data_IF_429410924509
#
_entry.id   IF_429410924509
#
_cell.length_a   1.000
_cell.length_b   1.000
_cell.length_c   1.000
_cell.angle_alpha   90.00
_cell.angle_beta   90.00
_cell.angle_gamma   90.00
#
_symmetry.space_group_name_H-M   'P 1'
#
loop_
_entity.id
_entity.type
_entity.pdbx_description
1 polymer ?
#
# COMPACT_ATOMS: atom_id res chain seq x y z
N UNK A 1 35.46 39.80 -52.86
CA UNK A 1 34.64 38.90 -53.38
C UNK A 1 35.20 37.78 -52.13
N UNK A 2 33.97 38.15 -51.11
CA UNK A 2 34.36 37.07 -50.34
C UNK A 2 33.26 35.99 -49.83
N UNK A 3 33.34 34.94 -49.61
CA UNK A 3 32.16 34.25 -49.40
C UNK A 3 31.86 33.89 -48.15
N UNK A 4 30.78 33.86 -47.14
CA UNK A 4 30.65 33.55 -45.99
C UNK A 4 30.49 31.66 -45.89
N UNK A 5 30.58 31.37 -44.74
CA UNK A 5 30.56 29.73 -44.80
C UNK A 5 29.33 29.71 -44.07
N UNK A 6 28.64 28.48 -44.83
CA UNK A 6 27.18 27.84 -44.20
C UNK A 6 27.33 27.29 -42.75
N UNK A 7 26.34 27.92 -41.80
CA UNK A 7 25.98 27.40 -40.85
C UNK A 7 25.47 26.21 -40.53
N UNK A 8 25.70 24.74 -40.42
CA UNK A 8 25.29 23.79 -40.27
C UNK A 8 24.19 23.59 -38.84
N UNK A 9 23.34 23.37 -39.58
CA UNK A 9 22.22 23.15 -38.33
C UNK A 9 22.48 21.32 -38.16
N UNK A 10 22.55 20.95 -36.53
CA UNK A 10 22.81 20.05 -35.68
C UNK A 10 21.09 20.04 -35.45
N UNK A 11 20.51 18.56 -36.10
CA UNK A 11 19.10 18.15 -35.75
C UNK A 11 19.63 17.41 -34.69
N UNK A 12 19.36 17.81 -33.81
CA UNK A 12 18.82 16.70 -32.46
C UNK A 12 17.83 16.04 -32.61
N UNK A 13 17.66 14.65 -32.66
CA UNK A 13 17.51 13.49 -32.35
C UNK A 13 16.74 13.05 -30.62
N UNK A 14 15.72 13.55 -30.68
CA UNK A 14 15.69 13.25 -29.13
C UNK A 14 14.87 11.47 -29.34
N UNK A 15 15.59 11.09 -28.96
CA UNK A 15 15.67 9.50 -29.05
C UNK A 15 14.20 9.16 -28.20
N UNK A 16 12.87 8.95 -29.06
CA UNK A 16 11.55 8.29 -27.89
C UNK A 16 12.36 7.45 -26.52
N UNK A 17 12.13 7.94 -25.60
CA UNK A 17 12.30 7.19 -24.31
C UNK A 17 11.19 5.90 -24.02
N UNK A 18 11.34 4.59 -24.25
CA UNK A 18 10.30 3.44 -24.31
C UNK A 18 10.03 3.40 -23.02
N UNK A 19 9.08 3.60 -23.09
CA UNK A 19 7.98 3.38 -21.62
C UNK A 19 7.88 1.81 -22.01
N UNK A 20 8.82 1.49 -20.85
CA UNK A 20 9.29 0.01 -20.45
C UNK A 20 8.22 0.39 -19.76
N UNK A 21 7.25 -1.43 -20.07
CA UNK A 21 6.31 -1.76 -18.89
C UNK A 21 7.43 -1.95 -17.19
N UNK A 22 6.59 -1.09 -16.15
CA UNK A 22 7.24 -1.63 -15.02
C UNK A 22 7.36 -2.73 -14.72
N UNK A 23 8.61 -3.23 -14.59
CA UNK A 23 9.08 -4.45 -14.00
C UNK A 23 8.12 -4.94 -12.56
N UNK A 24 7.53 -5.56 -12.49
CA UNK A 24 6.80 -5.63 -11.24
C UNK A 24 5.63 -4.91 -10.82
N UNK A 25 4.62 -5.02 -11.82
CA UNK A 25 3.41 -4.06 -11.68
C UNK A 25 2.33 -5.05 -10.39
N UNK A 26 2.42 -4.58 -9.30
CA UNK A 26 1.28 -5.24 -8.04
C UNK A 26 -0.03 -4.18 -8.27
N UNK A 27 -0.83 -4.86 -7.57
CA UNK A 27 -2.61 -4.57 -7.43
C UNK A 27 -2.94 -2.65 -7.46
N UNK A 28 -1.87 -2.30 -6.01
CA UNK A 28 -2.15 -0.86 -6.18
C UNK A 28 -1.51 -0.01 -7.31
N UNK A 29 -0.29 -0.73 -8.06
CA UNK A 29 0.47 0.23 -9.05
C UNK A 29 -0.83 0.11 -10.23
N UNK A 30 -1.47 -1.05 -10.74
CA UNK A 30 -1.89 -1.60 -11.54
C UNK A 30 -3.41 -0.21 -11.51
N UNK A 31 -4.21 -0.80 -10.77
CA UNK A 31 -5.30 0.68 -10.18
C UNK A 31 -4.53 2.43 -9.99
N UNK A 32 -3.46 2.20 -9.75
CA UNK A 32 -2.81 3.39 -9.95
C UNK A 32 -2.92 3.53 -11.99
N UNK A 33 -2.65 2.80 -12.47
CA UNK A 33 -2.59 3.31 -13.85
C UNK A 33 -3.81 3.07 -14.52
N UNK A 34 -4.97 2.29 -14.40
CA UNK A 34 -6.16 2.69 -14.71
C UNK A 34 -6.51 3.96 -14.16
N UNK A 35 -6.40 4.44 -12.85
CA UNK A 35 -6.96 5.60 -12.45
C UNK A 35 -6.46 6.81 -13.31
N UNK A 36 -5.48 6.78 -13.63
CA UNK A 36 -4.51 7.55 -14.41
C UNK A 36 -5.08 7.86 -15.87
N UNK A 37 -5.62 6.70 -16.16
CA UNK A 37 -5.77 6.13 -17.67
C UNK A 37 -7.15 6.87 -18.08
N UNK A 38 -8.12 7.19 -17.11
CA UNK A 38 -9.73 7.93 -16.85
C UNK A 38 -9.58 9.26 -16.56
N UNK A 39 -8.70 9.78 -15.98
CA UNK A 39 -8.41 10.79 -15.13
C UNK A 39 -8.64 11.60 -16.28
N UNK A 40 -9.86 12.95 -16.35
CA UNK A 40 -9.64 14.03 -17.60
C UNK A 40 -8.63 15.39 -16.82
N UNK A 41 -8.02 15.19 -15.83
CA UNK A 41 -6.64 15.86 -15.48
C UNK A 41 -5.50 15.60 -14.80
N UNK A 42 -4.73 16.12 -15.29
CA UNK A 42 -3.38 15.73 -14.71
C UNK A 42 -3.53 15.48 -13.21
N UNK A 43 -2.92 14.69 -12.06
CA UNK A 43 -3.04 14.17 -11.21
C UNK A 43 -1.84 15.33 -10.97
N UNK A 44 -1.98 16.28 -9.91
CA UNK A 44 -0.72 17.16 -9.44
C UNK A 44 -0.42 16.89 -7.86
N UNK A 45 0.50 16.10 -7.62
CA UNK A 45 0.91 15.88 -5.99
C UNK A 45 1.96 16.96 -5.75
N UNK A 46 1.81 17.45 -4.56
CA UNK A 46 3.08 18.72 -4.05
C UNK A 46 4.46 17.68 -4.61
N UNK A 47 4.74 18.96 -5.00
CA UNK A 47 6.28 18.49 -5.46
C UNK A 47 6.03 17.65 -6.78
N UNK A 48 4.96 17.77 -7.60
CA UNK A 48 4.89 17.12 -8.86
C UNK A 48 5.89 17.49 -9.99
N UNK A 49 6.48 18.69 -9.87
CA UNK A 49 8.01 19.02 -10.97
C UNK A 49 8.98 18.60 -10.47
N UNK A 50 9.16 17.18 -9.54
CA UNK A 50 10.23 16.21 -9.21
C UNK A 50 9.67 14.89 -9.93
N UNK A 51 11.14 14.54 -11.18
CA UNK A 51 10.99 13.23 -11.44
C UNK A 51 11.01 12.02 -10.29
N UNK A 52 9.51 11.47 -10.37
CA UNK A 52 9.73 10.20 -9.26
C UNK A 52 9.64 9.09 -9.80
N UNK A 53 10.21 8.19 -9.64
CA UNK A 53 10.00 6.27 -9.73
C UNK A 53 8.84 6.14 -9.56
N UNK A 54 7.94 5.34 -10.90
CA UNK A 54 7.17 5.44 -11.10
C UNK A 54 6.74 4.01 -9.94
N UNK A 55 7.82 3.03 -9.61
CA UNK A 55 7.70 1.77 -8.50
C UNK A 55 8.00 2.02 -7.49
N UNK A 56 8.56 2.95 -7.23
CA UNK A 56 8.63 3.81 -5.53
C UNK A 56 8.17 5.26 -4.91
N UNK A 57 8.05 5.93 -6.36
CA UNK A 57 7.69 7.25 -5.85
C UNK A 57 8.12 8.06 -5.85
N UNK A 58 9.47 7.49 -5.04
CA UNK A 58 10.57 8.61 -4.96
C UNK A 58 11.00 9.45 -5.23
N UNK A 59 12.00 10.27 -5.87
CA UNK A 59 13.11 10.66 -7.06
C UNK A 59 13.92 9.88 -6.89
N UNK A 60 14.59 9.93 -8.18
CA UNK A 60 14.93 9.25 -8.58
C UNK A 60 16.60 8.92 -7.80
N UNK A 61 17.13 10.16 -7.36
CA UNK A 61 18.29 9.94 -6.61
C UNK A 61 17.82 9.08 -5.13
N UNK A 62 16.95 8.85 -4.68
CA UNK A 62 15.80 7.96 -2.97
C UNK A 62 15.72 7.25 -3.32
N UNK A 63 15.51 6.55 -5.02
CA UNK A 63 14.88 5.24 -5.24
C UNK A 63 15.47 4.09 -4.17
N UNK A 64 14.70 3.48 -3.92
CA UNK A 64 14.54 2.22 -2.88
C UNK A 64 14.14 0.84 -3.69
N UNK A 65 14.19 0.74 -4.61
CA UNK A 65 13.55 -0.53 -5.81
C UNK A 65 14.35 -1.13 -5.23
N UNK A 66 15.33 -1.60 -5.37
CA UNK A 66 16.73 -2.43 -5.37
C UNK A 66 16.67 -2.69 -4.13
N UNK A 67 15.63 -2.59 -3.10
CA UNK A 67 15.54 -2.84 -1.79
C UNK A 67 14.11 -3.53 -1.47
N UNK A 68 13.59 -3.92 -2.22
CA UNK A 68 11.76 -4.06 -1.77
C UNK A 68 12.10 -5.30 -1.76
N UNK A 69 11.08 -5.59 -0.54
CA UNK A 69 11.40 -7.10 0.30
C UNK A 69 10.08 -7.32 -0.34
N UNK A 70 10.06 -9.18 -0.46
CA UNK A 70 8.83 -9.87 -1.12
C UNK A 70 9.09 -11.18 0.46
N UNK A 71 7.87 -11.43 1.46
CA UNK A 71 7.52 -12.04 2.48
C UNK A 71 6.21 -13.03 2.00
N UNK A 72 6.63 -14.32 2.02
CA UNK A 72 5.48 -15.40 1.90
C UNK A 72 4.57 -15.10 3.12
N UNK A 73 3.17 -15.28 2.91
CA UNK A 73 2.25 -15.37 4.09
C UNK A 73 1.03 -16.40 3.30
N UNK A 74 0.40 -16.11 4.46
CA UNK A 74 -0.55 -17.14 4.25
C UNK A 74 -1.89 -16.23 4.29
N UNK A 75 -2.08 -14.97 5.02
CA UNK A 75 -2.80 -14.24 4.97
C UNK A 75 -2.83 -13.42 3.36
N UNK A 76 -4.21 -12.61 2.88
CA UNK A 76 -3.91 -11.47 2.05
C UNK A 76 -4.29 -10.43 2.28
N UNK A 77 -4.30 -9.32 1.58
CA UNK A 77 -4.69 -7.67 1.81
C UNK A 77 -5.48 -7.53 0.50
N UNK A 78 -7.23 -7.03 1.01
CA UNK A 78 -7.87 -6.40 0.25
C UNK A 78 -7.57 -5.01 0.34
N UNK A 79 -7.02 -3.95 -0.42
CA UNK A 79 -7.56 -2.39 -0.03
C UNK A 79 -8.56 -1.94 -1.17
N UNK A 80 -9.16 -1.27 -0.65
CA UNK A 80 -10.79 -0.64 -0.86
C UNK A 80 -9.94 0.97 -0.62
N UNK A 81 -10.35 1.76 -2.47
CA UNK A 81 -8.79 2.71 -1.69
C UNK A 81 -10.09 3.70 -1.92
N UNK A 82 -9.98 4.63 -1.37
CA UNK A 82 -10.42 6.12 -2.10
C UNK A 82 -9.96 6.52 -3.28
N UNK A 83 -11.07 7.53 -4.17
CA UNK A 83 -10.34 8.11 -5.69
C UNK A 83 -9.39 8.52 -5.89
N UNK A 84 -8.84 9.34 -5.05
CA UNK A 84 -7.26 9.36 -5.08
C UNK A 84 -5.90 8.82 -4.38
N UNK A 85 -5.95 8.45 -3.45
CA UNK A 85 -5.27 7.42 -2.60
C UNK A 85 -4.29 6.57 -3.40
N UNK A 86 -4.96 6.04 -4.63
CA UNK A 86 -3.21 5.36 -5.10
C UNK A 86 -2.49 6.18 -6.11
N UNK A 87 -2.98 7.37 -6.40
CA UNK A 87 -2.60 8.43 -6.91
C UNK A 87 -1.37 9.48 -6.01
N UNK A 88 -1.51 9.37 -4.62
CA UNK A 88 -0.81 9.94 -4.03
C UNK A 88 0.59 9.07 -3.42
N UNK A 89 1.89 9.75 -4.08
CA UNK A 89 3.24 9.27 -3.37
C UNK A 89 3.27 8.64 -2.52
N UNK A 90 2.54 9.15 -0.94
CA UNK A 90 2.91 8.90 0.48
C UNK A 90 1.48 7.98 0.72
N UNK A 91 0.92 7.27 -0.25
CA UNK A 91 0.20 6.29 0.09
C UNK A 91 0.93 5.16 0.75
N UNK A 92 0.15 4.49 1.70
CA UNK A 92 0.89 3.44 2.22
C UNK A 92 0.32 1.71 2.28
N UNK A 93 -0.55 1.43 1.92
CA UNK A 93 -0.85 1.08 1.21
C UNK A 93 -0.34 0.40 -0.41
N UNK A 94 0.08 0.62 -0.70
CA UNK A 94 1.33 0.81 -1.84
C UNK A 94 2.53 -0.45 -1.40
N UNK A 95 2.50 -0.17 -0.07
CA UNK A 95 4.17 -0.46 0.37
C UNK A 95 3.76 -2.09 0.83
N UNK A 96 2.01 -2.23 1.55
CA UNK A 96 1.90 -3.68 1.69
C UNK A 96 1.64 -4.35 0.67
N UNK A 97 1.72 -3.72 -0.73
CA UNK A 97 1.73 -4.96 -2.00
C UNK A 97 3.02 -4.87 -2.73
N UNK A 98 3.93 -3.93 -2.29
CA UNK A 98 5.25 -4.12 -2.53
C UNK A 98 5.71 -5.55 -1.82
N UNK A 99 5.65 -5.77 -0.46
CA UNK A 99 5.94 -6.48 0.97
C UNK A 99 4.89 -7.94 0.32
N UNK A 100 3.79 -7.37 0.16
CA UNK A 100 3.05 -9.46 0.00
C UNK A 100 2.37 -9.50 -1.51
N UNK A 101 2.56 -10.53 -1.82
CA UNK A 101 2.04 -10.80 -3.10
C UNK A 101 0.39 -11.21 -3.06
N UNK A 102 0.04 -11.52 -2.50
CA UNK A 102 -1.49 -11.99 -2.13
C UNK A 102 -1.58 -10.03 -1.36
N UNK A 103 -2.07 -9.43 -2.41
CA UNK A 103 -2.55 -7.56 -2.28
C UNK A 103 -3.39 -7.47 -3.20
N UNK A 104 -4.78 -7.43 -3.04
CA UNK A 104 -5.60 -6.70 -4.25
C UNK A 104 -6.01 -5.48 -4.04
N UNK A 105 -6.57 -4.65 -4.89
CA UNK A 105 -6.95 -3.11 -4.59
C UNK A 105 -7.71 -2.67 -5.57
N UNK A 106 -8.66 -1.81 -5.02
CA UNK A 106 -10.22 -1.90 -5.87
C UNK A 106 -10.35 -0.02 -5.81
N UNK A 107 -10.75 0.48 -6.49
CA UNK A 107 -11.20 1.74 -6.18
C UNK A 107 -12.76 1.76 -5.81
N UNK A 108 -12.83 2.35 -4.50
CA UNK A 108 -14.45 2.12 -3.86
C UNK A 108 -15.24 3.49 -4.91
N UNK A 109 -15.98 2.87 -5.06
CA UNK A 109 -17.14 3.89 -5.60
C UNK A 109 -18.68 3.23 -4.93
N UNK A 110 -19.09 4.32 -4.68
CA UNK A 110 -20.59 4.07 -4.21
C UNK A 110 -21.80 3.30 -4.73
N UNK A 111 -21.74 3.54 -6.20
CA UNK A 111 -22.88 3.15 -6.96
C UNK A 111 -21.92 1.84 -7.89
N UNK A 112 -20.60 1.84 -8.24
CA UNK A 112 -20.25 0.68 -9.19
C UNK A 112 -19.42 0.06 -8.52
N UNK A 113 -20.04 -1.33 -7.65
CA UNK A 113 -19.19 -2.28 -7.13
C UNK A 113 -17.68 -3.19 -8.28
N UNK A 114 -16.80 -3.15 -8.39
CA UNK A 114 -15.88 -3.47 -8.82
C UNK A 114 -16.64 -5.33 -9.12
N UNK A 115 -16.96 -6.30 -9.89
CA UNK A 115 -17.82 -7.62 -10.12
C UNK A 115 -15.89 -8.27 -9.37
N UNK A 116 -14.50 -8.14 -9.64
CA UNK A 116 -13.77 -8.42 -9.44
C UNK A 116 -13.55 -8.90 -7.31
N UNK A 117 -13.93 -7.28 -6.95
CA UNK A 117 -14.40 -7.80 -5.99
C UNK A 117 -15.43 -8.29 -5.02
N UNK A 118 -16.58 -8.30 -5.86
CA UNK A 118 -17.47 -9.76 -5.31
C UNK A 118 -16.67 -11.12 -5.37
N UNK A 119 -16.02 -11.35 -6.50
CA UNK A 119 -15.43 -12.44 -6.82
C UNK A 119 -14.48 -12.94 -5.12
N UNK A 120 -13.84 -12.06 -5.19
CA UNK A 120 -12.65 -12.12 -4.19
C UNK A 120 -13.15 -12.85 -2.81
N UNK A 121 -14.30 -11.77 -2.18
CA UNK A 121 -15.17 -12.06 -1.29
C UNK A 121 -16.00 -13.41 -1.00
N UNK A 122 -16.04 -13.53 -2.02
CA UNK A 122 -16.86 -14.89 -2.43
C UNK A 122 -15.94 -16.01 -2.44
N UNK A 123 -14.58 -16.06 -2.90
CA UNK A 123 -13.73 -17.15 -2.81
C UNK A 123 -13.64 -18.07 -1.71
N UNK A 124 -13.86 -19.11 -1.98
CA UNK A 124 -13.95 -19.99 -0.59
C UNK A 124 -12.68 -20.25 0.61
N UNK A 125 -11.43 -19.96 -0.72
CA UNK A 125 -10.17 -20.40 -0.14
C UNK A 125 -9.81 -18.81 1.06
N UNK A 126 -10.69 -17.88 1.29
CA UNK A 126 -10.42 -16.69 1.69
C UNK A 126 -11.42 -17.02 3.17
N UNK A 127 -10.77 -16.19 4.18
CA UNK A 127 -11.97 -15.61 5.28
C UNK A 127 -11.66 -14.78 5.17
N UNK A 128 -12.88 -13.52 4.79
CA UNK A 128 -12.43 -12.17 4.65
C UNK A 128 -13.10 -11.43 6.20
N UNK A 129 -12.12 -10.22 6.13
CA UNK A 129 -12.44 -9.16 7.98
C UNK A 129 -11.99 -8.33 7.35
N UNK A 130 -13.20 -7.18 7.61
CA UNK A 130 -13.19 -5.81 8.09
C UNK A 130 -12.63 -5.54 9.20
N UNK A 131 -11.33 -4.53 8.88
CA UNK A 131 -10.56 -3.77 9.55
C UNK A 131 -11.14 -2.91 9.79
N UNK A 132 -11.68 -2.56 11.12
CA UNK A 132 -12.53 -0.92 11.45
C UNK A 132 -12.43 -0.97 12.94
N UNK A 133 -12.76 0.25 13.54
CA UNK A 133 -12.91 0.14 15.10
C UNK A 133 -14.04 -0.54 15.34
N UNK A 134 -14.31 -1.22 16.48
CA UNK A 134 -15.39 -1.88 17.02
C UNK A 134 -16.77 -0.83 17.57
N UNK A 135 -15.82 0.46 17.58
CA UNK A 135 -17.02 1.00 18.40
C UNK A 135 -17.83 1.76 17.46
N UNK A 136 -17.95 1.26 16.14
CA UNK A 136 -18.77 2.16 15.23
C UNK A 136 -19.66 0.82 14.50
N UNK A 137 -19.34 -0.28 14.76
CA UNK A 137 -19.97 -1.55 14.61
C UNK A 137 -21.12 -2.53 15.24
N UNK A 138 -21.74 -3.25 14.78
CA UNK A 138 -23.16 -3.70 15.95
C UNK A 138 -21.91 -5.07 16.69
N UNK A 139 -22.23 -5.30 17.95
CA UNK A 139 -21.17 -5.97 18.99
C UNK A 139 -21.45 -7.33 18.29
N UNK A 140 -22.10 -7.98 17.94
CA UNK A 140 -22.37 -9.45 17.50
C UNK A 140 -21.19 -9.65 16.44
N UNK A 141 -20.38 -8.80 15.86
CA UNK A 141 -19.89 -9.00 14.50
C UNK A 141 -18.24 -8.57 14.66
N UNK A 142 -18.14 -8.05 15.83
CA UNK A 142 -16.86 -7.59 16.57
C UNK A 142 -15.94 -8.39 17.03
N UNK A 143 -14.73 -8.55 16.26
CA UNK A 143 -13.81 -9.53 16.79
C UNK A 143 -12.70 -8.84 16.93
N UNK A 144 -11.73 -8.94 18.51
CA UNK A 144 -10.48 -8.37 18.60
C UNK A 144 -9.27 -9.39 18.75
N UNK A 145 -9.65 -10.42 18.21
CA UNK A 145 -8.80 -11.58 17.86
C UNK A 145 -9.02 -12.82 16.53
N UNK A 146 -8.19 -13.30 16.02
CA UNK A 146 -8.78 -14.21 15.29
C UNK A 146 -8.96 -15.31 15.75
N UNK A 147 -9.75 -16.51 15.25
CA UNK A 147 -10.37 -17.34 15.76
C UNK A 147 -8.82 -18.50 15.24
N UNK A 148 -8.82 -19.18 16.84
CA UNK A 148 -7.68 -20.34 16.22
C UNK A 148 -7.67 -20.93 15.13
N UNK A 149 -7.15 -21.44 14.24
CA UNK A 149 -6.87 -22.60 13.00
C UNK A 149 -7.40 -23.50 12.77
N UNK A 150 -7.65 -24.00 14.25
CA UNK A 150 -7.46 -25.41 15.19
C UNK A 150 -9.35 -25.52 15.08
N UNK A 151 -10.26 -24.43 14.88
CA UNK A 151 -11.49 -24.41 15.05
C UNK A 151 -12.00 -24.35 13.77
N UNK A 152 -11.05 -24.39 12.70
CA UNK A 152 -11.94 -24.63 11.20
C UNK A 152 -11.20 -26.34 11.35
N UNK A 153 -12.87 -27.18 10.70
CA UNK A 153 -13.10 -28.39 10.85
C UNK A 153 -12.03 -29.18 10.04
N UNK A 154 -11.98 -30.36 10.81
CA UNK A 154 -10.54 -30.92 10.56
C UNK A 154 -10.70 -31.49 9.07
N UNK A 155 -10.21 -31.31 8.00
CA UNK A 155 -10.46 -31.59 7.07
C UNK A 155 -10.72 -31.09 5.59
N UNK A 156 -10.65 -29.90 5.58
CA UNK A 156 -10.40 -29.07 4.58
C UNK A 156 -9.31 -27.88 4.89
N UNK A 157 -8.02 -27.75 4.40
CA UNK A 157 -6.99 -26.64 4.84
C UNK A 157 -7.95 -25.26 5.44
N UNK A 158 -7.40 -25.30 6.48
CA UNK A 158 -8.48 -24.09 6.69
C UNK A 158 -7.87 -22.88 6.06
N UNK A 159 -9.54 -21.58 6.30
CA UNK A 159 -9.41 -20.65 4.77
C UNK A 159 -8.24 -19.86 5.41
N UNK A 160 -7.65 -19.46 4.54
CA UNK A 160 -6.73 -18.24 4.91
C UNK A 160 -7.38 -16.55 5.04
N UNK A 161 -6.93 -16.19 6.38
CA UNK A 161 -7.38 -15.02 6.36
C UNK A 161 -7.17 -13.95 5.21
N UNK A 162 -8.30 -12.80 4.79
CA UNK A 162 -8.11 -11.66 3.99
C UNK A 162 -8.31 -10.71 4.46
N UNK A 163 -7.52 -9.79 5.26
CA UNK A 163 -8.40 -8.47 6.15
C UNK A 163 -8.26 -7.37 4.32
N UNK A 164 -9.41 -7.04 4.60
CA UNK A 164 -10.14 -5.64 4.08
C UNK A 164 -9.84 -4.60 4.99
N UNK A 165 -9.22 -3.60 4.36
CA UNK A 165 -8.26 -2.18 4.70
C UNK A 165 -9.23 -0.94 3.85
N UNK A 166 -9.87 -0.66 4.40
CA UNK A 166 -10.02 1.36 3.72
C UNK A 166 -9.50 1.98 3.71
N UNK A 167 -8.77 2.29 2.82
CA UNK A 167 -7.92 3.01 2.52
C UNK A 167 -7.98 4.33 2.01
N UNK A 168 -8.08 5.24 2.95
CA UNK A 168 -8.35 6.95 2.69
C UNK A 168 -8.09 7.52 3.90
N UNK A 169 -8.98 8.33 3.94
CA UNK A 169 -9.04 9.73 4.97
C UNK A 169 -10.13 8.95 6.07
N UNK A 170 -10.16 9.18 7.21
CA UNK A 170 -10.82 8.82 8.42
C UNK A 170 -12.40 8.92 8.17
N UNK A 171 -12.55 10.48 7.20
CA UNK A 171 -14.24 10.86 6.79
C UNK A 171 -14.61 9.86 5.53
N UNK A 172 -13.50 9.27 4.66
CA UNK A 172 -13.57 8.44 3.35
C UNK A 172 -13.87 6.60 4.08
N UNK A 173 -13.25 6.64 5.23
CA UNK A 173 -13.15 4.99 5.31
C UNK A 173 -14.46 4.91 6.24
N UNK A 174 -15.01 6.28 6.40
CA UNK A 174 -16.43 5.52 7.56
C UNK A 174 -17.18 5.82 6.60
N UNK A 175 -16.86 6.50 5.26
CA UNK A 175 -18.25 6.50 4.57
C UNK A 175 -18.12 5.20 3.83
N UNK A 176 -16.75 4.79 2.96
CA UNK A 176 -16.59 3.36 2.37
C UNK A 176 -17.60 2.46 3.68
N UNK A 177 -17.26 2.34 4.66
CA UNK A 177 -17.45 1.60 5.32
C UNK A 177 -19.54 1.55 5.41
N UNK A 178 -19.86 2.90 6.35
CA UNK A 178 -21.37 2.69 6.02
C UNK A 178 -22.01 2.45 4.48
N UNK A 179 -21.28 2.77 3.24
CA UNK A 179 -22.24 2.42 2.04
C UNK A 179 -21.89 1.68 1.43
N UNK A 180 -20.88 0.58 1.88
CA UNK A 180 -20.65 -0.45 0.98
C UNK A 180 -21.51 -2.28 1.56
N UNK A 181 -22.80 -1.95 0.87
CA UNK A 181 -23.61 -3.29 1.50
C UNK A 181 -23.15 -4.75 1.65
N UNK A 182 -22.10 -4.66 0.76
CA UNK A 182 -21.43 -6.11 0.66
C UNK A 182 -20.13 -6.44 1.73
N UNK A 183 -20.16 -5.56 2.88
CA UNK A 183 -18.88 -5.29 3.51
C UNK A 183 -20.11 -5.78 4.99
N UNK A 184 -21.44 -5.61 5.07
CA UNK A 184 -22.39 -5.72 6.20
C UNK A 184 -22.50 -6.62 6.82
N UNK A 185 -21.98 -8.36 6.41
CA UNK A 185 -22.44 -9.50 6.80
C UNK A 185 -20.87 -10.08 7.26
N UNK A 186 -19.77 -9.39 6.59
CA UNK A 186 -18.74 -9.65 7.37
C UNK A 186 -18.12 -9.25 8.79
N UNK A 187 -17.47 -10.20 9.58
CA UNK A 187 -16.78 -10.02 10.99
C UNK A 187 -16.15 -8.75 10.76
N UNK A 188 -15.72 -8.15 11.68
CA UNK A 188 -15.37 -6.84 11.28
C UNK A 188 -13.88 -6.96 12.53
N UNK A 189 -12.83 -7.31 12.48
CA UNK A 189 -11.73 -7.45 13.15
C UNK A 189 -11.51 -5.48 13.99
N UNK A 190 -11.39 -5.53 15.19
CA UNK A 190 -11.07 -4.48 15.78
C UNK A 190 -10.02 -4.45 16.32
N UNK A 191 -8.70 -3.46 16.20
CA UNK A 191 -7.42 -3.27 16.25
C UNK A 191 -7.09 -2.45 17.54
N UNK A 192 -7.00 -2.74 18.68
CA UNK A 192 -6.96 -2.07 20.03
C UNK A 192 -5.15 -2.04 20.55
N UNK A 193 -4.58 -0.94 19.20
CA UNK A 193 -3.07 -1.04 19.43
C UNK A 193 -2.94 0.17 20.66
N UNK A 194 -1.72 -0.59 21.23
CA UNK A 194 -1.10 0.48 22.56
C UNK A 194 -0.28 1.62 22.08
N UNK A 195 0.00 1.16 20.67
CA UNK A 195 1.51 2.02 20.05
C UNK A 195 0.96 3.08 19.04
N UNK A 196 1.56 4.00 19.29
CA UNK A 196 1.55 5.28 18.62
C UNK A 196 2.12 5.59 17.07
N UNK A 197 0.96 5.70 16.20
CA UNK A 197 2.09 5.40 14.88
C UNK A 197 2.83 6.41 14.97
N UNK A 198 4.00 5.61 14.04
CA UNK A 198 5.43 6.02 13.95
C UNK A 198 5.59 6.72 12.59
N UNK A 199 3.95 6.80 11.97
CA UNK A 199 3.90 7.02 10.23
C UNK A 199 4.43 8.75 10.27
N UNK A 200 5.62 9.39 10.51
CA UNK A 200 5.79 10.87 10.55
C UNK A 200 5.36 12.04 9.04
N UNK A 201 4.58 10.43 8.47
CA UNK A 201 4.26 11.50 6.86
C UNK A 201 3.01 12.12 6.95
N UNK A 202 2.39 11.69 7.69
CA UNK A 202 1.04 12.02 7.98
C UNK A 202 0.69 12.33 9.39
N UNK A 203 -0.06 13.79 9.50
CA UNK A 203 0.03 14.66 11.31
C UNK A 203 -1.61 14.12 10.69
N UNK A 204 -2.11 13.28 12.20
CA UNK A 204 -3.25 12.84 12.76
C UNK A 204 -3.13 14.17 13.95
N UNK A 205 -4.79 14.71 13.74
CA UNK A 205 -5.18 15.60 15.04
C UNK A 205 -5.24 14.30 16.36
N UNK A 206 -5.39 13.14 15.86
CA UNK A 206 -6.19 12.35 16.90
C UNK A 206 -4.43 11.35 17.05
N UNK A 207 -4.05 10.93 18.57
CA UNK A 207 -3.08 10.24 18.74
C UNK A 207 -2.98 8.79 18.69
N UNK A 208 -3.87 8.33 18.41
CA UNK A 208 -4.45 7.05 17.91
C UNK A 208 -4.79 6.17 16.15
N UNK A 209 -4.63 7.50 15.91
CA UNK A 209 -4.96 6.86 14.24
C UNK A 209 -3.60 6.48 13.51
N UNK A 210 -3.33 5.21 13.08
CA UNK A 210 -2.64 4.21 12.79
C UNK A 210 -2.10 4.70 10.84
N UNK A 211 -1.18 4.60 9.94
CA UNK A 211 -1.66 4.58 8.60
C UNK A 211 -1.90 3.39 8.02
N UNK A 212 -2.34 2.83 7.06
CA UNK A 212 -2.72 1.45 5.89
C UNK A 212 -1.94 0.40 6.39
N UNK A 213 -0.47 1.10 5.82
CA UNK A 213 0.82 -0.48 6.20
C UNK A 213 0.95 -0.71 7.83
N UNK A 214 0.63 0.18 8.38
CA UNK A 214 0.71 0.12 10.09
C UNK A 214 -0.54 -0.89 10.66
N UNK A 215 -1.74 -0.61 10.24
CA UNK A 215 -2.96 -1.58 10.35
C UNK A 215 -2.68 -2.60 9.73
N UNK A 216 -2.24 -3.21 8.37
CA UNK A 216 -1.72 -4.37 7.43
C UNK A 216 -0.85 -5.13 8.61
N UNK A 217 0.25 -4.11 9.09
CA UNK A 217 1.62 -4.83 9.91
C UNK A 217 0.96 -5.66 11.65
N UNK A 218 -0.11 -5.26 12.06
CA UNK A 218 -1.03 -5.49 13.09
C UNK A 218 -1.92 -6.60 12.77
N UNK A 219 -2.27 -6.87 11.68
CA UNK A 219 -3.05 -7.53 11.16
C UNK A 219 -2.42 -8.84 10.91
N UNK A 220 -1.21 -9.04 10.80
CA UNK A 220 0.19 -9.60 10.25
C UNK A 220 0.51 -10.38 11.54
N UNK A 221 0.27 -9.32 12.52
CA UNK A 221 0.62 -10.18 13.88
C UNK A 221 -0.34 -10.91 14.48
N UNK A 222 -1.36 -10.27 14.48
CA UNK A 222 -2.66 -10.64 14.80
C UNK A 222 -3.00 -12.97 14.19
N UNK A 223 -2.04 -12.73 12.84
CA UNK A 223 -2.27 -13.91 12.17
C UNK A 223 -1.11 -14.36 12.60
N UNK A 224 -0.31 -14.20 13.46
CA UNK A 224 1.09 -15.23 13.64
C UNK A 224 1.81 -15.42 12.40
N UNK A 225 1.70 -14.15 11.71
CA UNK A 225 3.01 -13.89 10.63
C UNK A 225 4.08 -12.98 10.68
N UNK A 226 4.70 -13.30 12.27
CA UNK A 226 5.43 -11.97 12.44
C UNK A 226 6.85 -11.62 11.71
N UNK A 227 7.15 -12.09 10.81
CA UNK A 227 7.84 -12.11 9.42
C UNK A 227 7.79 -11.03 8.42
N UNK A 228 6.24 -11.15 8.50
CA UNK A 228 5.57 -10.18 7.41
C UNK A 228 5.39 -9.13 7.69
N UNK A 229 4.48 -8.68 9.46
CA UNK A 229 4.73 -7.30 10.25
C UNK A 229 5.77 -6.78 10.35
N UNK A 230 6.82 -7.31 10.66
CA UNK A 230 8.33 -6.58 11.03
C UNK A 230 8.84 -6.79 9.66
N UNK A 231 8.53 -7.04 8.67
CA UNK A 231 9.04 -6.57 7.20
C UNK A 231 8.17 -5.47 6.83
N UNK A 232 7.30 -5.56 6.73
CA UNK A 232 6.24 -4.23 6.33
C UNK A 232 6.46 -3.17 7.25
N UNK A 233 6.71 -3.45 8.67
CA UNK A 233 7.16 -2.10 9.62
C UNK A 233 8.10 -1.66 8.77
N UNK A 234 9.50 -2.42 8.88
CA UNK A 234 11.03 -1.96 8.39
C UNK A 234 10.65 -1.06 7.29
N UNK A 235 10.12 -2.03 6.34
CA UNK A 235 9.60 -1.41 5.21
C UNK A 235 9.36 0.17 5.02
N UNK A 236 8.27 0.59 5.72
CA UNK A 236 7.44 1.62 6.05
C UNK A 236 8.55 2.75 6.47
N UNK A 237 9.20 2.51 7.75
CA UNK A 237 10.58 2.72 7.84
C UNK A 237 11.36 3.68 7.16
N UNK A 238 12.07 2.50 6.02
CA UNK A 238 12.83 2.83 4.94
C UNK A 238 12.23 3.74 4.00
N UNK A 239 10.86 3.79 3.75
CA UNK A 239 10.33 4.28 2.86
C UNK A 239 10.11 6.05 3.32
N UNK A 240 9.75 5.87 4.81
CA UNK A 240 9.43 7.04 5.06
C UNK A 240 10.72 7.65 5.41
N UNK A 241 12.17 7.48 5.89
CA UNK A 241 13.58 8.21 5.95
C UNK A 241 13.79 8.79 4.73
N UNK A 242 13.55 8.10 3.49
CA UNK A 242 13.65 8.69 2.08
C UNK A 242 12.95 9.34 1.75
N UNK A 243 11.64 9.19 2.17
CA UNK A 243 10.47 10.16 1.77
C UNK A 243 10.85 11.66 2.61
N UNK A 244 10.86 11.37 3.74
CA UNK A 244 11.13 12.79 5.01
C UNK A 244 12.51 13.37 4.41
N UNK A 245 13.74 13.02 4.30
CA UNK A 245 15.05 13.53 3.24
C UNK A 245 14.77 14.52 2.34
N UNK A 246 13.83 13.42 1.27
CA UNK A 246 13.76 14.33 0.40
C UNK A 246 12.78 15.71 0.54
N UNK A 247 11.86 15.90 1.73
CA UNK A 247 11.07 16.53 1.81
C UNK A 247 11.91 18.35 2.51
N UNK A 248 12.86 17.75 3.13
CA UNK A 248 14.07 18.31 4.28
C UNK A 248 15.25 18.66 3.69
N UNK A 249 14.95 18.30 2.19
CA UNK A 249 16.67 18.23 1.45
C UNK A 249 17.83 18.11 2.45
N UNK A 250 17.66 16.85 3.41
CA UNK A 250 18.57 16.06 4.14
C UNK A 250 19.21 14.98 3.00
N UNK A 251 20.73 15.04 3.35
CA UNK A 251 21.02 13.61 2.62
C UNK A 251 20.66 12.61 3.32
N UNK A 252 20.29 11.15 1.98
CA UNK A 252 20.55 10.20 2.99
C UNK A 252 21.79 9.71 3.15
N UNK A 253 20.99 8.72 4.69
CA UNK A 253 21.81 7.81 5.09
C UNK A 253 21.18 6.10 4.64
N UNK A 254 21.67 5.99 4.05
CA UNK A 254 21.55 4.33 3.56
C UNK A 254 21.98 3.33 4.39
N UNK A 255 22.74 3.04 5.52
CA UNK A 255 23.34 2.69 6.91
C UNK A 255 22.59 3.17 8.21
N UNK A 256 21.10 3.31 7.97
CA UNK A 256 20.57 3.76 8.93
C UNK A 256 19.88 2.63 9.61
N UNK A 257 18.91 2.89 10.83
CA UNK A 257 18.85 1.88 11.87
C UNK A 257 17.60 1.27 11.03
N UNK A 258 16.75 1.52 9.66
CA UNK A 258 15.93 1.00 9.23
C UNK A 258 16.50 0.70 8.23
N UNK A 259 17.10 1.03 7.49
CA UNK A 259 17.71 -0.15 6.57
C UNK A 259 18.95 -1.33 7.22
N UNK A 260 19.34 -1.43 8.33
CA UNK A 260 20.11 -2.63 8.92
C UNK A 260 18.72 -3.55 9.12
N UNK A 261 17.43 -3.05 10.01
CA UNK A 261 16.75 -3.80 10.35
C UNK A 261 15.98 -4.58 8.89
N UNK A 262 15.53 -3.88 7.92
CA UNK A 262 15.34 -4.60 6.56
C UNK A 262 16.13 -5.39 6.31
N UNK A 263 17.34 -5.05 5.67
CA UNK A 263 18.25 -5.92 5.82
C UNK A 263 18.41 -7.15 6.38
N UNK A 264 18.42 -7.30 7.97
CA UNK A 264 18.43 -8.11 8.60
C UNK A 264 17.11 -9.32 8.69
N UNK A 265 15.98 -8.68 7.89
CA UNK A 265 14.53 -9.54 7.94
C UNK A 265 14.83 -10.18 6.32
N UNK A 266 15.59 -9.45 5.86
CA UNK A 266 15.88 -9.90 4.21
C UNK A 266 16.70 -10.66 3.33
N UNK A 267 17.73 -10.52 4.08
CA UNK A 267 19.27 -10.93 4.17
C UNK A 267 18.55 -12.71 3.64
N UNK A 268 19.40 -13.54 3.38
CA UNK A 268 19.40 -15.08 3.64
C UNK A 268 19.35 -15.74 4.97
N UNK A 269 18.37 -16.63 5.08
CA UNK A 269 18.58 -16.87 6.33
C UNK A 269 20.11 -17.94 6.78
N UNK A 270 20.58 -17.31 7.84
CA UNK A 270 21.94 -17.45 8.51
C UNK A 270 22.18 -19.32 8.39
#
# INVERSE_FOLDING_TARGET
>A
MSAAPGRSQASSHRSPQGEGTPVNAHAVSRLRTARLAVSSKPYVARGSGLGRCPSCRLVASHCICALRPQVPTRAGVCLIMGDIEALKPSNTGWLIADVVADTWAFGWARTAVDPALLTLLADPQWQPYVVFPGDYVEPGRVLTALPPAEDQEAGQGGKRPLFILLDGTWSEARKMFRKSPYLDRLPVLSLHPEQVSNYRLRRSTHEHHFCTSEVAALCFELAGEQRAADTLAAWLDVFTDHYLSIRQQLPLDWQSDAHQRLQALTGPAP
#
